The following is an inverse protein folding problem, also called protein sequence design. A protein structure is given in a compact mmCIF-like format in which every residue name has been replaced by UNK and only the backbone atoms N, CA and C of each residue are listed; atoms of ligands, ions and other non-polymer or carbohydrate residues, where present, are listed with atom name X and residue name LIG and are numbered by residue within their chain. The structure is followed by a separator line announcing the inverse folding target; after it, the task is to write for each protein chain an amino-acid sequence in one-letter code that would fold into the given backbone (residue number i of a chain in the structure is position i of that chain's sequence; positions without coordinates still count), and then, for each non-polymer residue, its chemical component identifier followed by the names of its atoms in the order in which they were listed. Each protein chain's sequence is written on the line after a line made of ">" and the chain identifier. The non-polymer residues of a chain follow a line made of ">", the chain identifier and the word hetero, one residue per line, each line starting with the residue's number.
data_IF_514718158928
#
_entry.id   IF_514718158928
#
_cell.length_a   1.000
_cell.length_b   1.000
_cell.length_c   1.000
_cell.angle_alpha   90.00
_cell.angle_beta   90.00
_cell.angle_gamma   90.00
#
_symmetry.space_group_name_H-M   'P 1'
#
loop_
_entity.id
_entity.type
_entity.pdbx_description
1 polymer ?
#
# COMPACT_ATOMS: atom_id res chain seq x y z
N UNK A 1 20.13 -20.84 15.48
CA UNK A 1 19.78 -20.63 14.12
C UNK A 1 18.98 -19.28 14.04
N UNK A 2 17.29 -19.42 14.45
CA UNK A 2 16.55 -18.39 14.04
C UNK A 2 16.47 -17.13 14.79
N UNK A 3 16.63 -17.12 15.82
CA UNK A 3 17.26 -16.27 16.39
C UNK A 3 18.31 -14.88 15.62
N UNK A 4 19.12 -15.67 15.28
CA UNK A 4 20.41 -15.21 14.37
C UNK A 4 19.76 -14.65 12.86
N UNK A 5 18.73 -15.25 12.48
CA UNK A 5 18.19 -15.04 11.39
C UNK A 5 17.07 -14.03 11.28
N UNK A 6 16.13 -13.88 12.81
CA UNK A 6 15.19 -12.79 12.97
C UNK A 6 15.85 -11.27 13.29
N UNK A 7 17.40 -11.65 14.05
CA UNK A 7 17.88 -11.20 14.20
C UNK A 7 18.62 -10.09 12.93
N UNK A 8 18.98 -11.12 11.84
CA UNK A 8 19.38 -10.06 10.66
C UNK A 8 18.30 -9.24 10.21
N UNK A 9 16.87 -10.28 9.77
CA UNK A 9 15.81 -9.39 9.57
C UNK A 9 15.10 -8.19 10.51
N UNK A 10 15.37 -8.03 11.14
CA UNK A 10 14.92 -6.98 12.77
C UNK A 10 15.74 -5.73 11.67
N UNK A 11 17.12 -6.11 11.76
CA UNK A 11 18.00 -5.19 11.08
C UNK A 11 17.89 -4.74 9.58
N UNK A 12 17.29 -5.34 8.82
CA UNK A 12 17.11 -5.60 7.63
C UNK A 12 18.35 -6.04 6.59
N UNK A 13 19.13 -6.89 7.21
CA UNK A 13 20.30 -7.38 6.72
C UNK A 13 19.77 -8.75 5.80
N UNK A 14 19.21 -8.46 4.71
CA UNK A 14 18.44 -9.80 4.41
C UNK A 14 19.54 -10.75 3.83
N UNK A 15 20.76 -10.70 3.24
CA UNK A 15 21.90 -11.06 2.93
C UNK A 15 22.69 -11.85 3.82
N UNK A 16 22.78 -11.48 4.93
CA UNK A 16 23.40 -12.07 5.99
C UNK A 16 21.73 -13.15 6.40
N UNK A 17 20.90 -12.72 6.65
CA UNK A 17 19.89 -13.44 7.04
C UNK A 17 19.50 -14.68 5.86
N UNK A 18 20.35 -14.69 4.61
CA UNK A 18 19.99 -15.89 3.26
C UNK A 18 21.21 -16.38 4.12
N UNK A 19 22.83 -15.56 4.47
CA UNK A 19 23.89 -16.65 4.80
C UNK A 19 23.69 -17.60 5.53
N UNK A 20 23.19 -17.04 6.37
CA UNK A 20 22.83 -18.07 7.61
C UNK A 20 21.76 -19.54 7.59
N UNK A 21 20.78 -19.12 6.43
CA UNK A 21 19.66 -20.30 5.62
C UNK A 21 20.41 -20.88 5.30
N UNK A 22 21.77 -20.76 4.04
CA UNK A 22 22.58 -21.19 3.33
C UNK A 22 23.61 -22.22 4.16
N UNK A 23 23.97 -21.57 5.09
CA UNK A 23 25.26 -22.47 6.17
C UNK A 23 24.17 -23.57 6.73
N UNK A 24 23.32 -23.12 7.47
CA UNK A 24 22.02 -24.10 8.09
C UNK A 24 21.55 -25.33 7.13
N UNK A 25 21.81 -25.40 5.69
CA UNK A 25 20.48 -25.80 4.40
C UNK A 25 22.10 -27.04 4.75
N UNK A 26 23.37 -26.65 4.20
CA UNK A 26 24.34 -27.67 3.94
C UNK A 26 24.57 -28.70 5.14
N UNK A 27 24.37 -28.38 6.48
CA UNK A 27 24.90 -29.12 8.23
C UNK A 27 23.85 -29.98 8.33
N UNK A 28 22.41 -29.63 7.72
CA UNK A 28 21.15 -30.76 8.00
C UNK A 28 20.17 -31.57 6.49
N UNK A 29 21.15 -31.32 5.50
CA UNK A 29 20.40 -31.63 3.88
C UNK A 29 19.58 -33.15 4.19
N UNK A 30 19.61 -33.65 5.33
CA UNK A 30 18.64 -35.08 5.33
C UNK A 30 17.20 -34.97 5.71
N UNK A 31 16.79 -33.99 6.37
CA UNK A 31 15.26 -33.86 7.56
C UNK A 31 14.80 -33.12 6.45
N UNK A 32 13.61 -33.67 5.81
CA UNK A 32 12.67 -33.18 5.43
C UNK A 32 12.20 -31.99 5.70
N UNK A 33 11.28 -31.68 6.71
CA UNK A 33 10.83 -31.16 7.65
C UNK A 33 12.04 -29.87 7.74
N UNK A 34 13.05 -30.26 7.88
CA UNK A 34 13.56 -28.89 8.05
C UNK A 34 14.55 -27.97 6.68
N UNK A 35 14.31 -28.88 5.60
CA UNK A 35 14.51 -28.54 4.42
C UNK A 35 13.33 -27.51 3.59
N UNK A 36 11.93 -28.10 4.59
CA UNK A 36 10.66 -27.04 3.75
C UNK A 36 10.98 -25.84 4.94
N UNK A 37 11.18 -26.33 6.13
CA UNK A 37 11.34 -24.66 7.01
C UNK A 37 12.12 -23.64 6.57
N UNK A 38 13.53 -24.35 5.96
CA UNK A 38 14.11 -23.45 5.07
C UNK A 38 13.87 -22.80 4.12
N UNK A 39 13.05 -23.40 3.36
CA UNK A 39 12.40 -22.62 1.75
C UNK A 39 11.27 -21.70 2.65
N UNK A 40 10.52 -21.90 3.54
CA UNK A 40 9.54 -21.12 3.81
C UNK A 40 10.66 -19.48 4.58
N UNK A 41 11.78 -19.62 5.27
CA UNK A 41 12.52 -19.09 5.68
C UNK A 41 13.25 -18.10 4.81
N UNK A 42 13.59 -18.69 3.03
CA UNK A 42 13.75 -18.11 1.90
C UNK A 42 12.60 -17.24 1.69
N UNK A 43 11.55 -17.91 1.70
CA UNK A 43 10.26 -16.94 1.36
C UNK A 43 9.99 -15.93 1.74
N UNK A 44 10.23 -16.33 3.29
CA UNK A 44 10.34 -14.49 4.47
C UNK A 44 10.97 -13.56 4.23
N UNK A 45 11.99 -13.80 3.67
CA UNK A 45 13.33 -13.24 3.11
C UNK A 45 12.57 -12.13 1.60
N UNK A 46 11.96 -12.96 1.11
CA UNK A 46 11.43 -12.39 -0.26
C UNK A 46 10.75 -11.50 -0.01
N UNK A 47 9.38 -12.14 0.82
CA UNK A 47 8.95 -11.13 1.51
C UNK A 47 8.67 -9.87 2.21
N UNK A 48 9.52 -9.88 2.87
CA UNK A 48 9.81 -9.26 3.77
C UNK A 48 11.12 -8.27 3.15
N UNK A 49 11.35 -8.15 1.74
CA UNK A 49 12.20 -7.24 0.95
C UNK A 49 10.89 -6.75 0.20
N UNK A 50 9.87 -7.36 -0.28
CA UNK A 50 8.92 -6.52 -0.45
C UNK A 50 8.23 -5.78 0.21
N UNK A 51 8.02 -6.52 1.60
CA UNK A 51 7.39 -5.36 2.77
C UNK A 51 8.01 -4.40 2.93
N UNK A 52 9.17 -4.18 3.01
CA UNK A 52 10.08 -3.25 3.50
C UNK A 52 10.38 -1.73 2.14
N UNK A 53 10.29 -2.22 0.79
CA UNK A 53 9.77 -1.88 -0.16
C UNK A 53 8.67 -1.75 -0.82
N UNK A 54 8.12 -1.69 0.41
CA UNK A 54 6.31 -0.84 -0.07
C UNK A 54 5.68 -1.99 -1.57
N UNK A 55 6.46 -3.08 -2.15
CA UNK A 55 5.93 -3.90 -2.82
C UNK A 55 4.72 -4.75 -3.12
N UNK A 56 3.67 -3.78 -2.98
CA UNK A 56 2.89 -5.30 -2.43
C UNK A 56 1.75 -5.66 -3.89
N UNK A 57 2.79 -6.09 -4.48
CA UNK A 57 2.49 -7.45 -5.67
C UNK A 57 3.97 -8.06 -5.22
N UNK A 58 3.81 -9.40 -5.27
CA UNK A 58 5.09 -10.44 -5.85
C UNK A 58 4.71 -11.07 -7.06
N UNK A 59 5.45 -11.36 -8.08
CA UNK A 59 5.52 -11.81 -9.40
C UNK A 59 6.08 -13.46 -8.43
N UNK A 60 5.39 -14.89 -8.11
CA UNK A 60 5.69 -16.03 -8.51
C UNK A 60 6.60 -16.39 -9.62
N UNK A 61 7.86 -17.02 -9.62
CA UNK A 61 8.56 -17.39 -10.61
C UNK A 61 7.61 -18.44 -10.98
N UNK A 62 7.23 -18.60 -12.61
CA UNK A 62 6.64 -19.78 -12.99
C UNK A 62 4.81 -19.80 -13.02
N UNK A 63 4.49 -18.05 -12.61
CA UNK A 63 2.91 -18.28 -12.61
C UNK A 63 2.57 -16.80 -12.64
N UNK A 64 1.90 -16.39 -14.34
CA UNK A 64 1.52 -14.97 -15.18
C UNK A 64 0.77 -14.35 -14.24
N UNK A 65 0.49 -14.81 -12.73
CA UNK A 65 -0.85 -13.97 -12.26
C UNK A 65 -0.08 -12.69 -10.96
N UNK A 66 -0.05 -11.79 -10.90
CA UNK A 66 0.59 -11.41 -9.83
C UNK A 66 -0.60 -11.09 -8.61
N UNK A 67 0.27 -11.78 -7.76
CA UNK A 67 -0.58 -11.71 -6.14
C UNK A 67 -0.10 -10.40 -5.84
N UNK A 68 -1.02 -9.85 -4.69
CA UNK A 68 -0.76 -9.12 -4.02
C UNK A 68 0.26 -9.29 -2.38
N UNK A 69 0.93 -8.78 -2.17
CA UNK A 69 2.09 -8.97 -0.66
C UNK A 69 1.11 -9.56 0.22
N UNK A 70 0.14 -9.26 0.38
CA UNK A 70 -1.04 -9.85 1.47
C UNK A 70 -1.51 -11.10 1.14
N UNK A 71 -1.79 -11.61 0.30
CA UNK A 71 -2.09 -12.82 -0.42
C UNK A 71 -0.76 -13.74 -0.47
N UNK A 72 -0.02 -13.49 -1.01
CA UNK A 72 1.31 -13.91 -0.70
C UNK A 72 1.76 -14.39 0.98
N UNK A 73 1.59 -13.73 1.77
CA UNK A 73 1.42 -13.58 3.16
C UNK A 73 0.90 -14.75 3.89
N UNK A 74 -0.63 -14.14 2.90
CA UNK A 74 -1.44 -15.61 3.55
C UNK A 74 -1.32 -16.78 3.21
N UNK A 75 -0.90 -17.17 2.01
CA UNK A 75 -0.56 -18.26 1.19
C UNK A 75 0.36 -19.13 1.82
N UNK A 76 1.39 -18.04 2.47
CA UNK A 76 2.69 -18.88 2.90
C UNK A 76 2.02 -19.18 4.32
N UNK A 77 1.29 -18.42 4.97
CA UNK A 77 0.91 -18.55 6.30
C UNK A 77 0.01 -20.29 5.99
N UNK A 78 -1.07 -20.61 5.61
CA UNK A 78 -1.75 -21.62 4.78
C UNK A 78 -0.63 -23.21 4.07
N UNK A 79 0.21 -22.41 3.70
CA UNK A 79 1.46 -23.54 3.30
C UNK A 79 1.81 -24.13 4.94
N UNK A 80 2.15 -23.13 5.77
CA UNK A 80 3.17 -23.47 7.06
C UNK A 80 2.21 -24.56 7.71
N UNK A 81 0.89 -24.01 8.01
CA UNK A 81 0.05 -24.71 8.20
C UNK A 81 -0.25 -25.83 7.67
N UNK A 82 -0.40 -26.34 6.78
CA UNK A 82 -1.22 -27.45 5.82
C UNK A 82 0.25 -28.78 6.16
N UNK A 83 1.70 -28.32 5.46
CA UNK A 83 2.46 -28.96 6.16
C UNK A 83 2.41 -29.73 7.09
N UNK A 84 2.29 -29.00 8.48
CA UNK A 84 2.33 -29.78 9.86
C UNK A 84 1.41 -30.29 10.28
N UNK A 85 0.15 -30.58 9.61
CA UNK A 85 -0.76 -31.10 9.80
C UNK A 85 -0.74 -32.75 9.13
N UNK A 86 0.36 -32.41 7.86
CA UNK A 86 0.72 -34.13 7.34
C UNK A 86 1.68 -34.72 8.15
N UNK A 87 2.87 -33.76 8.67
CA UNK A 87 3.70 -34.61 9.67
C UNK A 87 3.12 -35.10 10.80
N UNK A 88 2.19 -34.16 11.65
CA UNK A 88 1.54 -34.58 12.80
C UNK A 88 0.75 -35.46 12.33
N UNK A 89 0.11 -36.08 11.16
CA UNK A 89 -0.48 -37.31 11.32
C UNK A 89 0.96 -38.56 10.58
N UNK A 90 2.04 -38.08 9.91
CA UNK A 90 2.89 -38.93 9.84
C UNK A 90 3.62 -39.87 10.95
N UNK A 91 3.89 -38.53 12.43
CA UNK A 91 4.67 -38.33 13.14
C UNK A 91 4.01 -39.83 14.61
N UNK A 92 2.79 -40.11 14.29
CA UNK A 92 2.46 -41.28 15.34
C UNK A 92 3.21 -42.57 15.28
N UNK A 93 4.52 -42.61 14.26
CA UNK A 93 4.91 -43.55 14.47
C UNK A 93 6.36 -43.96 15.13
N UNK A 94 7.22 -42.68 15.19
CA UNK A 94 8.75 -42.98 15.63
C UNK A 94 9.43 -41.62 15.91
N UNK A 95 8.65 -40.75 16.50
CA UNK A 95 9.35 -38.87 16.49
C UNK A 95 9.41 -39.11 17.97
N UNK A 96 10.35 -38.23 18.63
CA UNK A 96 10.70 -38.00 19.94
C UNK A 96 9.71 -36.84 20.77
N UNK A 97 9.24 -36.35 21.47
CA UNK A 97 8.21 -35.76 22.37
C UNK A 97 8.81 -34.24 22.27
N UNK A 98 10.06 -34.26 22.57
CA UNK A 98 11.02 -33.17 22.68
C UNK A 98 10.71 -32.52 21.01
N UNK A 99 11.24 -32.85 19.97
CA UNK A 99 11.44 -32.43 18.47
C UNK A 99 9.82 -32.03 18.06
N UNK A 100 8.64 -32.74 18.44
CA UNK A 100 7.56 -31.80 17.79
C UNK A 100 7.06 -31.11 18.78
N UNK A 101 7.47 -30.53 19.55
CA UNK A 101 7.27 -29.31 20.71
C UNK A 101 7.87 -28.08 20.25
N UNK A 102 9.34 -28.72 19.63
CA UNK A 102 10.13 -27.13 19.39
C UNK A 102 9.43 -26.74 18.27
N UNK A 103 9.15 -28.31 16.94
CA UNK A 103 8.88 -27.74 16.13
C UNK A 103 7.64 -27.37 15.68
N UNK A 104 6.23 -27.39 17.01
CA UNK A 104 4.83 -26.37 17.32
C UNK A 104 5.10 -24.90 18.08
N UNK A 105 6.00 -24.79 18.74
CA UNK A 105 6.40 -23.82 19.54
C UNK A 105 7.05 -22.61 17.91
N UNK A 106 7.60 -23.56 16.82
CA UNK A 106 8.39 -22.32 15.72
C UNK A 106 7.12 -21.59 14.67
N UNK A 107 6.26 -22.76 14.81
CA UNK A 107 5.13 -22.93 13.69
C UNK A 107 4.41 -21.45 14.29
N UNK A 108 4.06 -21.45 15.87
CA UNK A 108 2.92 -20.88 16.42
C UNK A 108 3.62 -19.48 16.07
N UNK A 109 5.13 -19.05 16.26
CA UNK A 109 5.81 -17.89 16.17
C UNK A 109 5.87 -17.47 14.90
N UNK A 110 6.16 -18.23 13.71
CA UNK A 110 6.31 -18.48 12.41
C UNK A 110 4.69 -17.24 11.83
N UNK A 111 3.85 -18.18 12.55
CA UNK A 111 1.97 -17.78 11.87
C UNK A 111 1.76 -16.32 12.41
N UNK A 112 1.83 -16.13 14.18
CA UNK A 112 1.99 -14.72 14.42
C UNK A 112 3.15 -13.58 14.06
N UNK A 113 3.85 -14.25 13.59
CA UNK A 113 4.72 -12.68 12.38
C UNK A 113 4.12 -12.16 11.13
N UNK A 114 3.72 -13.89 10.00
CA UNK A 114 3.23 -13.30 9.19
C UNK A 114 1.89 -12.63 9.64
N UNK A 115 1.08 -13.28 10.16
CA UNK A 115 -0.55 -12.53 10.47
C UNK A 115 0.17 -10.60 10.95
N UNK A 116 0.24 -10.61 11.78
CA UNK A 116 1.29 -9.28 11.78
C UNK A 116 1.52 -8.34 10.86
N UNK A 117 2.18 -9.16 10.04
CA UNK A 117 2.90 -8.44 8.30
C UNK A 117 1.16 -8.38 7.98
N UNK A 118 0.67 -9.33 7.77
CA UNK A 118 -0.23 -8.77 7.07
C UNK A 118 -1.32 -7.80 7.48
N UNK A 119 -2.02 -7.74 8.88
CA UNK A 119 -2.44 -6.32 9.63
C UNK A 119 -1.61 -5.55 8.95
N UNK A 120 -0.51 -5.19 9.46
CA UNK A 120 0.33 -3.82 9.13
C UNK A 120 0.42 -3.27 7.91
N UNK A 121 0.43 -4.61 7.14
CA UNK A 121 -0.26 -3.91 4.95
C UNK A 121 -1.50 -3.49 4.82
N UNK A 122 -2.56 -3.87 5.65
CA UNK A 122 -3.61 -3.08 5.67
C UNK A 122 -4.05 -2.15 6.30
N UNK A 123 -3.33 -2.16 7.38
CA UNK A 123 -2.98 -0.78 7.89
C UNK A 123 -2.68 0.23 7.34
N UNK A 124 -1.47 0.36 6.71
CA UNK A 124 -1.37 1.13 5.64
C UNK A 124 -2.15 1.62 4.57
N UNK A 125 -3.00 0.70 4.10
CA UNK A 125 -4.11 0.54 3.04
C UNK A 125 -5.05 1.82 3.48
N UNK A 126 -5.40 1.14 4.82
CA UNK A 126 -6.50 2.23 5.74
C UNK A 126 -6.29 3.38 5.87
N UNK A 127 -4.77 3.93 6.32
CA UNK A 127 -4.60 5.12 6.40
C UNK A 127 -4.60 6.37 5.06
N UNK A 128 -3.98 5.31 4.34
CA UNK A 128 -3.92 5.97 2.95
C UNK A 128 -5.53 6.32 2.48
N UNK A 129 -6.87 6.02 2.83
CA UNK A 129 -7.86 5.81 2.44
C UNK A 129 -8.67 6.83 3.28
N UNK A 130 -7.93 6.80 4.80
CA UNK A 130 -8.25 7.77 5.52
C UNK A 130 -7.97 9.28 5.55
N UNK A 131 -6.99 9.35 5.02
CA UNK A 131 -6.40 10.51 4.28
C UNK A 131 -7.29 11.17 2.78
N UNK A 132 -7.49 10.08 1.97
CA UNK A 132 -8.76 10.68 0.84
C UNK A 132 -9.67 11.29 1.44
N UNK A 133 -10.24 10.18 2.72
CA UNK A 133 -11.48 10.58 3.11
C UNK A 133 -11.37 12.76 3.79
N UNK A 134 -10.24 12.38 4.69
CA UNK A 134 -10.07 13.64 5.07
C UNK A 134 -9.85 14.70 4.50
N UNK A 135 -9.28 14.73 3.47
CA UNK A 135 -8.91 15.53 2.12
C UNK A 135 -10.45 16.18 1.68
N UNK A 136 -11.19 14.91 1.51
CA UNK A 136 -12.42 14.97 0.09
C UNK A 136 -13.20 16.05 1.86
N UNK A 137 -12.94 15.59 3.21
CA UNK A 137 -14.56 16.58 4.25
C UNK A 137 -13.66 17.87 4.33
N UNK A 138 -12.66 18.03 4.09
CA UNK A 138 -11.66 19.41 4.46
C UNK A 138 -12.13 20.08 3.34
N UNK A 139 -12.51 19.41 1.70
CA UNK A 139 -12.64 20.28 0.73
C UNK A 139 -14.19 20.64 0.49
N UNK A 140 -14.93 19.92 0.92
CA UNK A 140 -16.83 20.10 1.29
C UNK A 140 -17.05 20.80 2.98
N UNK A 141 -15.99 20.84 3.69
CA UNK A 141 -16.08 21.54 4.84
C UNK A 141 -15.74 22.95 4.74
N UNK A 142 -15.12 23.23 3.19
CA UNK A 142 -14.41 24.73 2.67
C UNK A 142 -13.35 24.82 3.86
N UNK A 143 -12.23 24.11 4.06
CA UNK A 143 -10.82 24.13 4.99
C UNK A 143 -9.98 24.24 4.25
N UNK A 144 -9.58 25.10 3.38
CA UNK A 144 -8.77 25.59 2.30
C UNK A 144 -7.34 24.74 3.11
N UNK A 145 -6.66 25.60 4.33
CA UNK A 145 -5.55 24.97 4.78
C UNK A 145 -5.23 23.51 4.85
N UNK A 146 -6.35 22.92 5.66
CA UNK A 146 -6.55 21.36 6.07
C UNK A 146 -6.41 20.90 5.00
N UNK A 147 -7.09 21.41 3.98
CA UNK A 147 -7.22 20.76 2.46
C UNK A 147 -6.15 20.37 1.82
N UNK A 148 -5.50 21.64 1.49
CA UNK A 148 -3.68 21.79 1.06
C UNK A 148 -2.62 20.63 1.65
N UNK A 149 -2.95 20.60 2.75
CA UNK A 149 -1.61 19.83 3.88
C UNK A 149 -2.09 18.58 3.76
N UNK A 150 -3.47 18.41 3.74
CA UNK A 150 -3.59 16.32 3.25
C UNK A 150 -3.69 16.10 1.83
N UNK A 151 -3.70 17.28 0.70
CA UNK A 151 -3.43 16.88 -0.08
C UNK A 151 -2.25 16.77 -0.94
N UNK A 152 -1.15 17.26 -0.18
CA UNK A 152 0.31 17.30 -0.21
C UNK A 152 0.83 15.70 0.18
N UNK A 153 0.42 15.55 1.50
CA UNK A 153 0.91 14.36 2.18
C UNK A 153 0.29 13.68 1.38
N UNK A 154 -1.30 13.29 0.69
CA UNK A 154 -1.01 12.48 -0.17
C UNK A 154 -0.84 12.33 -1.57
N UNK A 155 0.02 13.04 -1.73
CA UNK A 155 0.62 13.06 -3.06
C UNK A 155 1.64 12.48 -2.83
N UNK A 156 2.49 13.01 -1.47
CA UNK A 156 3.69 12.62 -1.03
C UNK A 156 4.04 10.81 -0.86
N UNK A 157 2.87 10.14 -0.28
CA UNK A 157 2.49 9.32 0.08
C UNK A 157 2.11 8.20 -0.98
N UNK A 158 1.47 8.89 -2.30
CA UNK A 158 1.21 7.79 -3.56
C UNK A 158 2.21 7.75 -4.37
N UNK A 159 3.58 9.12 -4.48
CA UNK A 159 4.78 9.02 -5.18
C UNK A 159 5.85 8.03 -4.54
N UNK A 160 5.67 7.65 -3.09
CA UNK A 160 6.30 6.69 -2.36
C UNK A 160 6.07 5.59 -2.86
N UNK A 161 4.30 5.31 -3.04
CA UNK A 161 4.17 4.29 -3.25
C UNK A 161 4.27 3.63 -4.94
N UNK A 162 4.25 4.69 -5.60
CA UNK A 162 4.16 4.34 -6.79
C UNK A 162 5.65 4.20 -7.73
N UNK A 163 6.74 4.90 -6.93
CA UNK A 163 7.86 4.84 -7.85
C UNK A 163 8.54 3.57 -6.88
N UNK A 164 8.18 3.48 -5.44
CA UNK A 164 8.37 1.90 -5.14
C UNK A 164 7.86 0.33 -6.16
N UNK A 165 6.22 0.56 -6.57
CA UNK A 165 5.96 -0.04 -7.45
C UNK A 165 6.58 -0.53 -8.85
N UNK A 166 7.12 1.00 -9.47
CA UNK A 166 7.60 1.03 -10.42
C UNK A 166 9.20 0.42 -10.76
N UNK A 167 10.00 0.62 -9.50
CA UNK A 167 11.52 -0.05 -9.31
C UNK A 167 11.20 -1.83 -9.25
N UNK A 168 10.43 -2.02 -8.98
CA UNK A 168 10.10 -3.86 -8.89
C UNK A 168 9.89 -3.61 -10.43
N UNK A 169 8.69 -3.13 -10.82
CA UNK A 169 8.11 -3.67 -12.17
C UNK A 169 9.73 -3.47 -13.19
N UNK A 170 10.44 -2.80 -12.55
CA UNK A 170 11.87 -2.66 -13.85
C UNK A 170 12.64 -4.22 -13.53
N UNK A 171 12.29 -4.94 -12.53
CA UNK A 171 13.29 -6.35 -12.28
C UNK A 171 11.96 -7.67 -12.67
N UNK A 172 11.20 -7.54 -13.20
CA UNK A 172 10.47 -8.19 -14.11
C UNK A 172 9.39 -7.74 -15.13
N UNK A 173 9.12 -9.06 -15.62
CA UNK A 173 7.86 -8.67 -16.50
C UNK A 173 6.62 -7.48 -16.37
N UNK A 174 6.53 -6.53 -17.64
CA UNK A 174 5.92 -5.03 -16.81
C UNK A 174 4.46 -5.81 -15.94
N UNK A 175 5.02 -5.08 -14.93
CA UNK A 175 3.77 -5.71 -13.55
C UNK A 175 2.92 -4.71 -13.72
N UNK A 176 1.42 -5.12 -13.95
CA UNK A 176 0.11 -4.57 -14.01
C UNK A 176 0.25 -3.67 -12.93
N UNK A 177 -0.04 -2.30 -12.15
CA UNK A 177 0.29 -1.41 -11.30
C UNK A 177 -1.21 -2.04 -10.59
N UNK A 178 -1.02 -2.21 -9.56
CA UNK A 178 -2.12 -2.60 -8.42
C UNK A 178 -3.09 -1.79 -8.82
N UNK A 179 -4.63 -2.40 -8.64
CA UNK A 179 -5.46 -1.66 -8.91
C UNK A 179 -5.73 -0.69 -7.75
N UNK A 180 -5.94 -0.76 -6.25
CA UNK A 180 -6.26 -0.20 -5.71
C UNK A 180 -5.01 1.10 -5.63
N UNK A 181 -4.01 1.18 -6.05
CA UNK A 181 -2.92 2.40 -5.96
C UNK A 181 -3.42 3.15 -7.03
N UNK A 182 -4.15 2.79 -8.39
CA UNK A 182 -4.52 3.14 -9.22
C UNK A 182 -5.54 3.99 -8.93
N UNK A 183 -6.47 3.40 -8.28
CA UNK A 183 -7.83 3.74 -7.81
C UNK A 183 -7.19 5.30 -6.86
N UNK A 184 -6.94 4.87 -5.95
CA UNK A 184 -6.16 6.21 -5.00
C UNK A 184 -5.55 7.06 -5.76
N UNK A 185 -4.72 6.89 -6.77
CA UNK A 185 -3.89 7.73 -7.16
C UNK A 185 -5.08 8.37 -8.25
N UNK A 186 -5.67 8.09 -9.22
CA UNK A 186 -7.51 8.51 -9.80
C UNK A 186 -8.30 9.79 -8.85
N UNK A 187 -8.22 8.93 -7.53
CA UNK A 187 -9.17 9.38 -6.61
C UNK A 187 -8.12 11.05 -6.07
N UNK A 188 -7.00 10.92 -6.16
CA UNK A 188 -6.52 12.05 -5.21
C UNK A 188 -6.41 13.15 -6.70
N UNK A 189 -6.19 12.50 -7.77
CA UNK A 189 -6.46 13.32 -9.02
C UNK A 189 -7.53 14.14 -9.05
N UNK A 190 -8.77 13.99 -8.93
CA UNK A 190 -9.86 14.10 -8.98
C UNK A 190 -10.16 15.03 -8.03
N UNK A 191 -9.86 14.95 -6.78
CA UNK A 191 -9.73 15.55 -5.31
C UNK A 191 -8.54 16.82 -5.68
N UNK A 192 -7.71 17.12 -6.06
CA UNK A 192 -7.04 18.18 -6.73
C UNK A 192 -8.09 19.03 -7.57
N UNK A 193 -8.29 18.15 -8.52
CA UNK A 193 -9.28 19.10 -10.03
C UNK A 193 -10.50 19.71 -8.60
N UNK A 194 -11.21 19.02 -7.82
CA UNK A 194 -12.34 19.95 -7.76
C UNK A 194 -11.93 20.97 -6.42
N UNK A 195 -10.74 20.69 -5.13
CA UNK A 195 -10.02 21.53 -4.87
C UNK A 195 -9.62 23.29 -5.28
N UNK A 196 -9.29 22.55 -6.44
CA UNK A 196 -8.80 23.46 -7.50
C UNK A 196 -9.34 24.76 -8.15
N UNK A 197 -10.70 24.52 -8.04
CA UNK A 197 -12.33 24.88 -8.62
C UNK A 197 -12.20 25.51 -7.77
N UNK A 198 -12.70 25.13 -6.38
CA UNK A 198 -13.46 25.43 -4.61
C UNK A 198 -13.06 26.37 -4.02
N UNK A 199 -11.18 26.63 -4.37
CA UNK A 199 -10.55 27.44 -3.59
C UNK A 199 -9.49 28.68 -5.04
N UNK A 200 -9.54 28.45 -6.16
CA UNK A 200 -9.47 29.55 -7.15
C UNK A 200 -9.03 30.38 -6.81
N UNK A 201 -9.94 31.35 -5.93
CA UNK A 201 -9.34 32.54 -5.64
C UNK A 201 -8.17 32.28 -4.54
N UNK A 202 -8.14 31.56 -3.48
CA UNK A 202 -7.32 31.35 -2.46
C UNK A 202 -6.02 31.02 -3.44
N UNK A 203 -6.19 30.17 -3.94
CA UNK A 203 -4.82 29.71 -5.03
C UNK A 203 -4.37 30.71 -5.50
N UNK A 204 -5.41 31.78 -6.38
CA UNK A 204 -4.50 32.55 -7.21
C UNK A 204 -4.35 34.16 -5.97
N UNK A 205 -4.74 33.96 -4.88
CA UNK A 205 -4.21 35.07 -3.96
C UNK A 205 -2.94 34.89 -3.24
N UNK A 206 -3.17 33.75 -2.50
CA UNK A 206 -2.05 33.10 -1.59
C UNK A 206 -0.95 32.29 -2.47
N UNK A 207 -1.32 31.76 -3.54
CA UNK A 207 -0.38 30.80 -4.55
C UNK A 207 0.71 31.70 -5.56
N UNK A 208 0.30 33.12 -5.29
CA UNK A 208 1.69 34.09 -6.05
C UNK A 208 1.51 33.77 -7.72
N UNK A 209 0.57 33.02 -8.23
CA UNK A 209 0.32 33.11 -9.80
C UNK A 209 -0.24 33.68 -10.29
N UNK A 210 0.17 34.31 -11.51
CA UNK A 210 -0.85 35.16 -12.75
C UNK A 210 -2.04 34.56 -13.08
N UNK A 211 -2.91 35.19 -13.49
CA UNK A 211 -4.37 34.85 -13.94
C UNK A 211 -3.91 33.37 -14.55
N UNK A 212 -2.99 33.64 -16.20
CA UNK A 212 -2.61 32.96 -16.97
C UNK A 212 -2.01 31.18 -16.47
N UNK A 213 -1.25 31.50 -15.73
CA UNK A 213 -0.34 30.14 -15.34
C UNK A 213 -1.90 29.12 -14.55
N UNK A 214 -2.43 30.23 -13.54
CA UNK A 214 -3.80 29.35 -12.94
C UNK A 214 -4.34 28.59 -13.90
N UNK A 215 -4.57 29.19 -15.14
CA UNK A 215 -5.90 28.53 -15.98
C UNK A 215 -5.55 27.61 -16.87
N UNK A 216 -3.59 27.37 -16.65
CA UNK A 216 -2.71 26.35 -17.86
C UNK A 216 -2.64 25.00 -16.60
N UNK A 217 -2.58 25.41 -15.27
CA UNK A 217 -2.75 24.41 -14.09
C UNK A 217 -3.88 23.97 -13.93
N UNK A 218 -4.96 24.41 -14.04
CA UNK A 218 -6.45 23.71 -13.83
C UNK A 218 -6.75 22.95 -15.22
N UNK A 219 -6.53 23.57 -16.57
CA UNK A 219 -6.10 22.85 -17.84
C UNK A 219 -5.12 21.37 -17.46
N UNK A 220 -4.77 21.20 -16.64
CA UNK A 220 -4.18 20.18 -16.43
C UNK A 220 -4.44 19.46 -15.58
N UNK A 221 -5.80 19.47 -14.18
CA UNK A 221 -6.25 18.58 -13.88
C UNK A 221 -7.17 17.51 -14.39
N UNK A 222 -6.85 16.50 -13.56
CA UNK A 222 -8.60 15.62 -14.46
C UNK A 222 -9.40 14.87 -13.25
N UNK A 223 -10.60 14.95 -13.36
CA UNK A 223 -10.54 15.63 -14.78
C UNK A 223 -10.82 17.52 -14.83
N UNK A 224 -10.35 17.95 -16.15
CA UNK A 224 -10.27 19.19 -16.55
C UNK A 224 -11.59 19.75 -16.38
N UNK A 225 -12.09 20.62 -15.43
CA UNK A 225 -13.21 21.00 -15.37
C UNK A 225 -13.19 22.63 -15.89
N UNK A 226 -12.18 23.35 -15.84
CA UNK A 226 -12.12 24.51 -16.20
C UNK A 226 -12.18 24.63 -17.85
N UNK A 227 -11.90 24.04 -18.71
CA UNK A 227 -12.57 23.66 -20.14
C UNK A 227 -13.81 22.99 -20.53
N UNK A 228 -14.56 22.68 -19.13
CA UNK A 228 -15.98 22.14 -19.33
C UNK A 228 -16.63 23.19 -18.64
N UNK A 229 -16.08 24.19 -17.77
CA UNK A 229 -17.15 25.36 -17.48
C UNK A 229 -16.95 26.29 -18.39
N UNK A 230 -15.52 26.33 -19.20
CA UNK A 230 -15.22 27.09 -19.88
C UNK A 230 -15.75 27.28 -21.50
N UNK A 231 -16.16 25.81 -21.87
CA UNK A 231 -17.11 25.26 -22.98
C UNK A 231 -18.43 25.65 -22.82
N UNK A 232 -18.97 25.68 -21.63
CA UNK A 232 -20.34 25.44 -20.81
C UNK A 232 -20.66 26.94 -21.22
N UNK A 233 -19.54 28.04 -20.95
CA UNK A 233 -20.24 29.30 -20.86
C UNK A 233 -20.29 29.95 -22.28
N UNK A 234 -19.30 29.71 -23.54
CA UNK A 234 -19.68 29.58 -24.98
C UNK A 234 -20.89 29.10 -25.04
N UNK A 235 -21.08 27.88 -24.94
CA UNK A 235 -22.29 27.91 -25.37
C UNK A 235 -23.38 27.99 -24.86
N UNK A 236 -23.92 28.43 -23.65
CA UNK A 236 -25.17 28.84 -23.19
C UNK A 236 -25.17 30.64 -23.16
N UNK A 237 -23.83 31.18 -24.02
CA UNK A 237 -23.86 32.85 -23.72
C UNK A 237 -24.32 33.44 -22.13
N UNK A 238 -23.78 32.62 -21.16
CA UNK A 238 -23.96 33.17 -19.78
C UNK A 238 -22.58 34.29 -19.66
N UNK A 239 -22.91 35.72 -18.87
CA UNK A 239 -21.97 35.92 -18.57
C UNK A 239 -21.10 36.03 -17.46
N UNK A 240 -21.54 35.00 -16.16
CA UNK A 240 -20.58 34.56 -15.40
C UNK A 240 -20.97 33.36 -14.87
N UNK A 241 -20.40 32.72 -13.80
CA UNK A 241 -20.45 31.48 -13.46
C UNK A 241 -20.13 31.36 -12.29
N UNK A 242 -20.69 31.21 -10.89
CA UNK A 242 -20.23 31.32 -9.91
C UNK A 242 -20.58 29.76 -9.25
N UNK A 243 -19.73 29.41 -7.87
CA UNK A 243 -19.73 28.69 -6.73
C UNK A 243 -20.19 28.89 -5.52
N UNK A 244 -21.59 28.65 -5.26
CA UNK A 244 -22.40 29.39 -4.20
C UNK A 244 -21.83 27.84 -2.98
N UNK A 245 -21.62 28.70 -2.02
CA UNK A 245 -21.06 27.54 -0.58
C UNK A 245 -22.60 27.67 0.09
N UNK A 246 -23.50 26.57 0.21
CA UNK A 246 -24.28 26.66 1.25
C UNK A 246 -23.98 26.48 2.62
N UNK A 247 -23.68 27.45 3.56
CA UNK A 247 -23.80 27.31 4.53
C UNK A 247 -25.33 27.25 5.63
N UNK A 248 -25.19 26.31 6.43
CA UNK A 248 -26.11 25.70 7.32
C UNK A 248 -26.73 27.26 8.22
N UNK A 249 -26.30 28.11 8.25
CA UNK A 249 -26.60 29.60 8.89
C UNK A 249 -28.11 30.40 8.80
N UNK A 250 -28.78 29.21 7.86
CA UNK A 250 -30.30 29.84 7.63
C UNK A 250 -30.82 29.11 8.50
N UNK A 251 -30.94 28.06 9.56
CA UNK A 251 -31.53 27.25 10.64
C UNK A 251 -32.01 28.15 12.15
N UNK A 252 -31.38 29.48 11.87
CA UNK A 252 -31.57 30.28 13.08
C UNK A 252 -31.73 31.73 13.04
N UNK A 253 -32.94 31.87 12.17
CA UNK A 253 -33.70 32.67 12.00
C UNK A 253 -35.21 33.22 12.75
N UNK A 254 -35.23 33.55 13.80
CA UNK A 254 -35.94 34.28 14.21
C UNK A 254 -37.55 34.04 14.80
N UNK A 255 -37.82 33.10 16.18
CA UNK A 255 -38.94 34.03 17.06
C UNK A 255 -38.71 34.77 18.17
#
# INVERSE_FOLDING_TARGET
>A
MLEKYFNALSILSFDKAKEILDKEKDIRSGYLVWTKLIEYLYQIIQLEKGYHNLGFSVTKWGTKKDKTLIAAYSELQTDIHVQIEVEHNHSQGSSSSNEITQFKLLKDGLHQFLNIRVKLLRLHEIETLSLLLNVHYFICEYQYLNALSNLHQMQATLKEWNDKVENEAKLFVPARKPALITWFSKTHEFLVAKFSIYFFDYLQLYGGCILSDMKIFLSKTNPDFYSKISQFQRKTNCEWITIALQTDQQLQTYH
#
